data_IF_405614812202
#
_entry.id   IF_405614812202
#
_cell.length_a   1.000
_cell.length_b   1.000
_cell.length_c   1.000
_cell.angle_alpha   90.00
_cell.angle_beta   90.00
_cell.angle_gamma   90.00
#
_symmetry.space_group_name_H-M   'P 1'
#
loop_
_entity.id
_entity.type
_entity.pdbx_description
1 polymer ?
#
# COMPACT_ATOMS: atom_id res chain seq x y z
N UNK A 1 27.35 4.89 -27.79
CA UNK A 1 27.21 3.83 -27.93
C UNK A 1 26.44 2.65 -27.25
N UNK A 2 25.93 2.23 -28.69
CA UNK A 2 24.24 1.50 -28.21
C UNK A 2 24.64 0.03 -27.75
N UNK A 3 24.99 -0.44 -26.23
CA UNK A 3 25.38 -2.33 -26.20
C UNK A 3 24.02 -2.44 -26.22
N UNK A 4 23.50 -3.15 -27.19
CA UNK A 4 22.65 -3.96 -27.98
C UNK A 4 23.35 -5.17 -26.71
N UNK A 5 22.44 -5.61 -25.39
CA UNK A 5 22.95 -6.59 -24.56
C UNK A 5 21.62 -7.64 -25.45
N UNK A 6 22.36 -8.74 -25.28
CA UNK A 6 21.79 -10.09 -25.80
C UNK A 6 22.07 -11.14 -24.77
N UNK A 7 21.07 -11.85 -24.01
CA UNK A 7 20.88 -12.64 -23.45
C UNK A 7 20.42 -14.41 -24.21
N UNK A 8 22.35 -15.01 -24.36
CA UNK A 8 21.28 -16.42 -24.96
C UNK A 8 21.19 -17.47 -23.82
N UNK A 9 20.06 -18.20 -24.07
CA UNK A 9 20.40 -19.39 -23.74
C UNK A 9 20.89 -20.68 -24.96
N UNK A 10 21.26 -21.75 -24.63
CA UNK A 10 21.89 -22.92 -25.64
C UNK A 10 20.96 -24.04 -25.47
N UNK A 11 20.42 -24.44 -26.28
CA UNK A 11 19.35 -25.81 -26.07
C UNK A 11 20.14 -26.78 -27.16
N UNK A 12 20.36 -27.98 -25.76
CA UNK A 12 20.39 -29.26 -27.20
C UNK A 12 18.93 -29.64 -27.89
N UNK A 13 18.86 -29.67 -29.29
CA UNK A 13 18.19 -29.85 -29.46
C UNK A 13 18.26 -31.34 -30.40
N UNK A 14 17.50 -32.43 -30.01
CA UNK A 14 17.63 -33.56 -30.91
C UNK A 14 17.17 -34.48 -31.82
N UNK A 15 17.54 -34.37 -33.30
CA UNK A 15 16.51 -35.02 -34.45
C UNK A 15 17.50 -36.15 -34.56
N UNK A 16 17.08 -37.54 -34.89
CA UNK A 16 17.43 -38.30 -35.02
C UNK A 16 18.39 -38.87 -33.70
N UNK A 17 19.57 -39.34 -34.51
CA UNK A 17 20.91 -39.55 -33.83
C UNK A 17 21.78 -39.01 -33.37
N UNK A 18 21.59 -37.72 -33.65
CA UNK A 18 22.53 -36.32 -33.93
C UNK A 18 21.78 -35.25 -33.04
N UNK A 19 22.51 -34.98 -32.00
CA UNK A 19 22.24 -33.87 -31.20
C UNK A 19 23.31 -32.26 -31.51
N UNK A 20 22.77 -31.24 -31.94
CA UNK A 20 22.98 -29.55 -32.02
C UNK A 20 22.74 -28.94 -31.27
N UNK A 21 23.79 -27.94 -30.89
CA UNK A 21 23.64 -26.95 -29.90
C UNK A 21 22.71 -25.88 -30.38
N UNK A 22 21.78 -25.48 -30.48
CA UNK A 22 20.90 -24.16 -30.80
C UNK A 22 21.31 -23.20 -29.96
N UNK A 23 21.83 -21.97 -30.20
CA UNK A 23 21.61 -20.54 -29.86
C UNK A 23 20.82 -19.60 -29.86
N UNK A 24 19.83 -19.65 -29.04
CA UNK A 24 18.67 -18.48 -29.26
C UNK A 24 18.92 -17.35 -28.67
N UNK A 25 18.66 -16.50 -29.75
CA UNK A 25 18.88 -14.78 -28.83
C UNK A 25 18.19 -14.23 -29.34
N UNK A 26 18.07 -14.05 -27.78
CA UNK A 26 16.35 -13.47 -27.24
C UNK A 26 16.76 -11.37 -27.84
N UNK A 27 15.66 -10.97 -28.33
CA UNK A 27 15.76 -9.20 -28.25
C UNK A 27 15.33 -8.87 -26.80
N UNK A 28 15.85 -7.49 -26.13
CA UNK A 28 15.65 -7.22 -24.82
C UNK A 28 14.10 -6.73 -24.96
N UNK A 29 13.16 -6.13 -25.72
CA UNK A 29 11.85 -5.97 -25.36
C UNK A 29 11.58 -7.43 -24.88
N UNK A 30 11.57 -8.36 -25.50
CA UNK A 30 10.97 -9.81 -25.04
C UNK A 30 11.39 -10.02 -23.78
N UNK A 31 12.93 -9.84 -23.43
CA UNK A 31 13.23 -10.04 -21.72
C UNK A 31 12.17 -9.22 -20.94
N UNK A 32 11.95 -8.00 -20.84
CA UNK A 32 11.48 -7.25 -19.93
C UNK A 32 9.89 -8.16 -19.70
N UNK A 33 9.24 -7.94 -21.04
CA UNK A 33 7.55 -8.76 -20.55
C UNK A 33 8.32 -10.32 -19.87
N UNK A 34 9.37 -10.98 -20.85
CA UNK A 34 9.44 -12.75 -19.55
C UNK A 34 9.70 -12.23 -18.30
N UNK A 35 10.22 -11.32 -18.17
CA UNK A 35 10.93 -11.16 -16.67
C UNK A 35 10.12 -10.21 -16.01
N UNK A 36 8.87 -9.28 -16.05
CA UNK A 36 8.28 -8.74 -15.47
C UNK A 36 7.95 -9.16 -13.82
N UNK A 37 7.43 -10.44 -13.69
CA UNK A 37 7.22 -10.76 -12.39
C UNK A 37 8.46 -10.39 -11.50
N UNK A 38 9.46 -11.13 -12.35
CA UNK A 38 10.96 -10.96 -11.27
C UNK A 38 11.54 -9.95 -10.86
N UNK A 39 11.26 -8.84 -12.03
CA UNK A 39 11.59 -7.54 -11.71
C UNK A 39 10.44 -6.78 -10.65
N UNK A 40 9.46 -6.75 -10.54
CA UNK A 40 8.32 -6.64 -10.15
C UNK A 40 8.53 -7.10 -8.22
N UNK A 41 9.04 -7.80 -8.26
CA UNK A 41 9.18 -8.98 -6.84
C UNK A 41 10.95 -8.39 -6.28
N UNK A 42 11.78 -7.55 -7.29
CA UNK A 42 13.34 -7.38 -6.77
C UNK A 42 13.17 -6.39 -5.98
N UNK A 43 14.06 -6.31 -4.77
CA UNK A 43 14.55 -5.44 -3.79
C UNK A 43 15.06 -4.26 -4.54
N UNK A 44 15.53 -4.05 -5.60
CA UNK A 44 16.26 -3.38 -6.57
C UNK A 44 17.63 -2.78 -5.83
N UNK A 45 18.18 -3.53 -5.15
CA UNK A 45 19.50 -3.50 -4.34
C UNK A 45 21.22 -3.69 -5.08
N UNK A 46 21.07 -4.38 -6.59
CA UNK A 46 21.60 -4.16 -6.96
C UNK A 46 21.86 -3.78 -8.67
N UNK A 47 22.55 -2.46 -8.45
CA UNK A 47 22.17 -2.41 -10.43
C UNK A 47 22.90 -3.40 -11.37
N UNK A 48 24.15 -4.17 -11.10
CA UNK A 48 24.39 -4.86 -12.01
C UNK A 48 23.35 -5.94 -12.20
N UNK A 49 22.65 -6.75 -11.01
CA UNK A 49 21.82 -7.55 -11.56
C UNK A 49 20.60 -7.24 -12.21
N UNK A 50 20.24 -5.80 -12.04
CA UNK A 50 19.03 -5.36 -13.14
C UNK A 50 19.30 -5.08 -14.23
N UNK A 51 20.42 -4.38 -14.80
CA UNK A 51 20.92 -5.04 -15.80
C UNK A 51 20.69 -5.76 -17.10
N UNK A 52 20.43 -6.74 -16.52
CA UNK A 52 20.54 -8.44 -17.16
C UNK A 52 19.02 -8.65 -17.77
N UNK A 53 18.08 -7.71 -17.03
CA UNK A 53 16.49 -8.15 -17.36
C UNK A 53 15.72 -7.27 -18.72
N UNK A 54 16.40 -6.16 -19.32
CA UNK A 54 15.58 -5.21 -20.04
C UNK A 54 17.22 -4.07 -20.45
N UNK A 55 16.70 -3.20 -21.77
CA UNK A 55 17.41 -2.65 -22.14
C UNK A 55 16.97 -1.61 -20.93
N UNK A 56 18.34 -0.59 -21.06
CA UNK A 56 17.97 0.60 -20.69
C UNK A 56 17.66 1.56 -21.49
N UNK A 57 17.59 1.27 -23.06
CA UNK A 57 17.12 2.26 -24.03
C UNK A 57 15.51 2.59 -23.88
N UNK A 58 14.84 1.34 -23.27
CA UNK A 58 13.51 1.14 -23.34
C UNK A 58 13.36 2.17 -22.06
N UNK A 59 11.80 3.48 -21.93
CA UNK A 59 11.32 3.83 -21.27
C UNK A 59 10.79 3.41 -19.92
N UNK A 60 9.46 2.32 -21.13
CA UNK A 60 9.16 1.54 -19.39
C UNK A 60 10.00 0.94 -18.22
N UNK A 61 11.02 -0.04 -19.02
CA UNK A 61 12.04 -0.54 -18.08
C UNK A 61 12.32 0.27 -17.10
N UNK A 62 13.01 1.29 -18.07
CA UNK A 62 13.80 2.31 -16.97
C UNK A 62 12.53 2.78 -15.77
N UNK A 63 11.56 3.46 -16.32
CA UNK A 63 10.52 3.52 -15.38
C UNK A 63 9.98 2.77 -14.17
N UNK A 64 10.23 1.46 -14.58
CA UNK A 64 9.70 0.37 -13.59
C UNK A 64 11.33 -0.15 -12.45
N UNK A 65 12.44 0.40 -13.06
CA UNK A 65 12.96 0.26 -12.32
C UNK A 65 13.10 1.05 -11.38
N UNK A 66 13.45 2.46 -11.65
CA UNK A 66 12.99 4.06 -10.14
C UNK A 66 11.84 3.07 -9.94
N UNK A 67 10.52 3.37 -9.91
CA UNK A 67 9.70 2.76 -9.64
C UNK A 67 9.49 1.21 -7.99
N UNK A 68 10.51 0.43 -8.72
CA UNK A 68 10.00 -0.24 -7.81
C UNK A 68 11.32 -0.60 -6.56
N UNK A 69 12.72 0.61 -7.28
CA UNK A 69 13.46 1.32 -6.15
C UNK A 69 12.96 2.21 -5.22
N UNK A 70 11.94 3.33 -5.81
CA UNK A 70 11.65 4.27 -4.69
C UNK A 70 10.35 3.41 -4.05
N UNK A 71 9.54 1.93 -4.46
CA UNK A 71 8.94 1.86 -3.20
C UNK A 71 9.45 0.74 -2.44
N UNK A 72 10.17 -0.38 -2.75
CA UNK A 72 10.54 -1.04 -1.81
C UNK A 72 12.28 -0.39 -1.27
N UNK A 73 12.62 0.81 -1.07
CA UNK A 73 13.02 1.96 0.21
C UNK A 73 12.61 2.88 0.09
N UNK A 74 11.25 2.35 0.26
CA UNK A 74 10.35 3.54 1.00
C UNK A 74 9.91 3.43 2.53
N UNK A 75 10.85 2.93 3.22
CA UNK A 75 10.97 2.72 4.73
C UNK A 75 11.94 3.70 5.57
N UNK A 76 12.86 4.48 4.76
CA UNK A 76 13.63 5.25 5.72
C UNK A 76 14.54 6.48 4.62
N UNK A 77 15.28 6.70 4.73
CA UNK A 77 16.38 7.45 3.67
C UNK A 77 17.69 6.79 3.44
N UNK A 78 17.79 7.07 2.01
CA UNK A 78 19.55 6.49 1.87
C UNK A 78 19.88 7.90 1.61
N UNK A 79 21.24 7.93 1.55
CA UNK A 79 22.22 9.00 1.12
C UNK A 79 22.00 9.23 -0.59
N UNK A 80 22.84 10.13 -0.67
CA UNK A 80 22.72 10.59 -2.21
C UNK A 80 24.22 10.10 -3.01
N UNK A 81 24.83 9.61 -2.04
CA UNK A 81 25.70 8.68 -2.46
C UNK A 81 26.19 6.90 -2.49
N UNK A 82 24.31 6.79 -2.26
CA UNK A 82 24.01 5.28 -2.46
C UNK A 82 24.21 4.68 -3.89
N UNK A 83 24.62 3.87 -4.08
CA UNK A 83 24.79 2.89 -5.29
C UNK A 83 23.44 3.39 -6.28
N UNK A 84 22.71 2.73 -5.57
CA UNK A 84 21.24 2.49 -6.25
C UNK A 84 20.75 4.41 -6.57
N UNK A 85 20.42 4.83 -6.11
CA UNK A 85 20.08 6.50 -5.53
C UNK A 85 20.98 7.11 -6.80
N UNK A 86 22.12 6.87 -6.89
CA UNK A 86 23.12 7.42 -7.55
C UNK A 86 22.57 6.90 -9.57
N UNK A 87 22.40 5.28 -9.64
CA UNK A 87 22.33 4.71 -10.14
C UNK A 87 20.77 4.99 -11.38
N UNK A 88 19.66 4.79 -10.46
CA UNK A 88 18.52 5.33 -10.93
C UNK A 88 18.37 7.33 -11.24
N UNK A 89 19.05 8.09 -10.62
CA UNK A 89 19.57 9.43 -10.44
C UNK A 89 19.63 9.44 -12.01
N UNK A 90 21.15 8.67 -12.75
CA UNK A 90 21.69 8.78 -13.65
C UNK A 90 20.50 7.92 -15.02
N UNK A 91 19.14 7.09 -14.45
CA UNK A 91 18.49 7.04 -15.17
C UNK A 91 17.74 7.39 -15.66
N UNK A 92 17.15 8.97 -14.57
CA UNK A 92 16.73 9.54 -15.17
C UNK A 92 16.85 10.96 -15.94
N UNK A 93 18.45 11.36 -15.43
CA UNK A 93 19.31 12.13 -16.23
C UNK A 93 19.27 12.19 -17.98
N UNK A 94 19.20 10.77 -18.62
CA UNK A 94 19.37 10.30 -20.12
C UNK A 94 17.70 10.22 -20.81
N UNK A 95 16.83 11.05 -19.46
CA UNK A 95 15.31 10.63 -20.25
C UNK A 95 14.76 12.40 -20.75
N UNK A 96 14.33 12.61 -21.72
CA UNK A 96 14.15 14.13 -22.00
C UNK A 96 12.45 14.11 -21.31
N UNK A 97 12.56 14.92 -20.33
CA UNK A 97 11.41 15.74 -19.45
C UNK A 97 10.83 16.49 -20.18
N UNK A 98 11.19 17.40 -21.07
CA UNK A 98 10.04 17.85 -22.08
C UNK A 98 8.66 17.48 -22.57
N UNK A 99 8.56 16.19 -22.98
CA UNK A 99 7.64 14.72 -23.73
C UNK A 99 6.96 14.70 -22.34
N UNK A 100 5.68 15.21 -22.72
CA UNK A 100 4.76 14.34 -21.43
C UNK A 100 4.30 13.53 -21.04
N UNK A 101 4.53 12.30 -21.97
CA UNK A 101 4.35 11.02 -21.99
C UNK A 101 5.50 10.19 -21.24
N UNK A 102 6.76 10.36 -21.66
CA UNK A 102 7.96 10.05 -20.62
C UNK A 102 7.75 10.87 -19.02
N UNK A 103 7.40 12.10 -19.54
CA UNK A 103 7.48 12.71 -18.28
C UNK A 103 6.50 12.17 -16.72
N UNK A 104 5.14 11.17 -17.57
CA UNK A 104 4.20 10.65 -16.59
C UNK A 104 5.03 9.75 -16.40
N UNK A 105 5.86 8.72 -17.32
CA UNK A 105 6.18 7.47 -17.03
C UNK A 105 7.19 7.78 -15.26
N UNK A 106 8.19 8.61 -15.57
CA UNK A 106 9.03 9.28 -14.57
C UNK A 106 8.37 9.71 -13.50
N UNK A 107 7.23 10.42 -13.13
CA UNK A 107 6.91 10.99 -12.04
C UNK A 107 5.98 9.71 -11.61
N UNK A 108 5.39 9.34 -12.33
CA UNK A 108 4.46 8.39 -11.69
C UNK A 108 5.14 7.24 -10.48
N UNK A 109 6.13 7.34 -10.89
CA UNK A 109 7.33 6.72 -9.98
C UNK A 109 7.73 7.33 -8.63
N UNK A 110 7.70 8.58 -8.81
CA UNK A 110 7.71 9.84 -7.75
C UNK A 110 6.66 9.57 -7.12
N UNK A 111 5.97 9.34 -7.38
CA UNK A 111 3.97 8.82 -6.26
C UNK A 111 3.85 8.19 -5.16
N UNK A 112 4.77 7.47 -5.33
CA UNK A 112 5.30 6.40 -4.13
C UNK A 112 6.08 6.84 -2.68
N UNK A 113 6.81 7.77 -2.95
CA UNK A 113 7.49 8.46 -2.10
C UNK A 113 7.42 9.45 -1.55
N UNK A 114 7.99 10.36 -0.66
CA UNK A 114 8.02 11.50 -0.30
C UNK A 114 9.89 12.30 -0.75
N UNK A 115 10.60 11.25 -0.58
CA UNK A 115 12.05 11.10 -0.64
C UNK A 115 12.35 11.38 -1.68
N UNK A 116 11.77 11.60 -3.06
CA UNK A 116 12.46 11.05 -4.23
C UNK A 116 12.74 12.53 -4.93
N UNK A 117 12.57 13.76 -4.03
CA UNK A 117 13.04 15.38 -4.35
C UNK A 117 14.19 14.95 -3.70
N UNK A 118 14.95 14.04 -2.85
CA UNK A 118 16.12 14.47 -2.46
C UNK A 118 17.09 13.32 -2.68
N UNK A 119 16.48 12.04 -3.65
CA UNK A 119 17.22 11.42 -4.52
C UNK A 119 17.70 11.82 -5.74
N UNK A 120 16.71 12.63 -6.46
CA UNK A 120 16.29 13.02 -7.57
C UNK A 120 16.46 14.59 -7.27
N UNK A 121 17.36 15.72 -7.05
CA UNK A 121 17.21 17.30 -7.26
C UNK A 121 17.33 17.69 -8.40
N UNK A 122 17.52 17.03 -9.72
CA UNK A 122 16.87 17.21 -11.17
C UNK A 122 15.55 17.40 -10.99
N UNK A 123 14.41 16.51 -10.39
CA UNK A 123 13.29 16.94 -10.42
C UNK A 123 12.24 17.94 -10.18
N UNK A 124 13.34 18.51 -9.37
CA UNK A 124 12.71 19.27 -8.07
C UNK A 124 11.68 20.83 -8.50
N UNK A 125 11.32 20.92 -10.07
CA UNK A 125 10.64 21.62 -10.65
C UNK A 125 9.23 21.01 -11.11
N UNK A 126 9.09 19.46 -10.50
CA UNK A 126 8.29 18.50 -11.20
C UNK A 126 7.27 18.36 -9.38
N UNK A 127 7.18 18.91 -9.08
CA UNK A 127 6.37 18.42 -7.71
C UNK A 127 5.02 17.90 -7.62
N UNK A 128 5.27 16.57 -7.47
CA UNK A 128 4.18 15.70 -7.30
C UNK A 128 3.08 15.81 -6.51
N UNK A 129 2.61 16.73 -5.71
CA UNK A 129 1.97 17.11 -4.63
C UNK A 129 0.96 18.36 -5.40
N UNK A 130 1.49 18.91 -6.54
CA UNK A 130 0.95 20.43 -6.63
C UNK A 130 0.38 20.34 -8.12
N UNK A 131 1.44 19.74 -8.67
CA UNK A 131 1.14 19.31 -10.19
C UNK A 131 -0.54 19.09 -10.63
N UNK A 132 -0.68 19.31 -11.66
CA UNK A 132 -1.92 18.63 -12.82
C UNK A 132 -2.04 16.83 -12.47
N UNK A 133 -2.54 15.94 -11.56
CA UNK A 133 -2.58 14.65 -11.89
C UNK A 133 -2.30 14.05 -13.29
N UNK A 134 -2.77 14.70 -14.03
CA UNK A 134 -2.32 14.32 -15.63
C UNK A 134 -0.75 14.83 -16.24
N UNK A 135 -0.36 15.02 -15.19
CA UNK A 135 1.27 15.27 -15.11
C UNK A 135 1.74 14.01 -14.66
N UNK A 136 1.10 13.22 -13.72
CA UNK A 136 1.83 12.57 -12.89
C UNK A 136 1.28 10.95 -13.56
N UNK A 137 0.43 10.79 -14.17
CA UNK A 137 -0.13 9.65 -14.73
C UNK A 137 -0.86 9.54 -16.00
N UNK A 138 -1.20 9.28 -16.97
CA UNK A 138 -2.78 9.17 -17.55
C UNK A 138 -3.62 8.02 -17.12
N UNK A 139 -2.96 6.75 -15.94
CA UNK A 139 -3.71 5.91 -15.88
C UNK A 139 -4.47 6.05 -14.30
N UNK A 140 -3.89 7.71 -13.97
CA UNK A 140 -4.89 8.05 -12.81
C UNK A 140 -4.57 6.99 -11.44
N UNK A 141 -5.04 7.29 -10.29
CA UNK A 141 -4.59 6.87 -9.01
C UNK A 141 -5.09 4.86 -9.27
N UNK A 142 -5.97 4.56 -9.90
CA UNK A 142 -6.48 3.00 -9.87
C UNK A 142 -4.96 2.25 -10.07
N UNK A 143 -4.64 2.64 -11.34
CA UNK A 143 -3.29 2.24 -12.20
C UNK A 143 -2.48 1.88 -11.23
N UNK A 144 -1.72 3.27 -9.89
CA UNK A 144 -1.20 3.07 -9.19
C UNK A 144 -0.87 2.34 -7.71
N UNK A 145 -2.60 1.90 -7.60
CA UNK A 145 -3.12 0.63 -6.41
C UNK A 145 -2.65 -0.53 -7.02
N UNK A 146 -2.93 -0.87 -8.28
CA UNK A 146 -2.74 -2.30 -8.94
C UNK A 146 -1.55 -2.46 -8.77
N UNK A 147 -0.54 -1.09 -8.95
CA UNK A 147 1.12 -1.73 -8.89
C UNK A 147 1.77 -2.28 -7.36
N UNK A 148 0.74 -1.41 -6.28
CA UNK A 148 1.13 -2.16 -4.89
C UNK A 148 1.10 -3.66 -4.86
N UNK A 149 -0.43 -3.90 -5.17
CA UNK A 149 -0.79 -5.26 -4.97
C UNK A 149 0.18 -6.21 -6.06
N UNK A 150 0.25 -5.85 -7.30
CA UNK A 150 1.06 -6.73 -8.24
C UNK A 150 2.70 -7.12 -7.39
N UNK A 151 3.03 -5.94 -6.26
CA UNK A 151 4.55 -6.53 -5.53
C UNK A 151 3.97 -7.68 -4.65
N UNK A 152 4.66 -8.89 -4.95
CA UNK A 152 4.53 -9.80 -3.71
C UNK A 152 5.33 -10.04 -2.75
N UNK A 153 6.63 -9.04 -2.76
CA UNK A 153 7.38 -9.35 -2.11
C UNK A 153 7.90 -7.73 -1.40
N UNK A 154 7.56 -7.29 -0.96
CA UNK A 154 7.37 -5.66 0.09
C UNK A 154 7.52 -5.90 1.22
N UNK A 155 8.44 -5.03 1.92
CA UNK A 155 8.32 -4.72 3.47
C UNK A 155 6.89 -4.61 4.08
N UNK A 156 6.30 -3.99 5.04
CA UNK A 156 5.20 -3.62 5.75
C UNK A 156 5.54 -2.62 5.82
N UNK A 157 6.80 -2.01 5.97
CA UNK A 157 6.93 -0.60 6.40
C UNK A 157 6.33 0.34 4.67
N UNK A 158 7.25 -0.35 3.98
CA UNK A 158 7.40 0.37 2.78
C UNK A 158 6.22 0.51 1.59
N UNK A 159 5.27 -0.55 2.43
CA UNK A 159 4.01 -0.84 1.60
C UNK A 159 3.49 0.38 1.98
N UNK A 160 3.17 0.85 3.56
CA UNK A 160 2.45 1.45 4.21
C UNK A 160 2.67 3.14 3.34
N UNK A 161 3.95 3.03 3.82
CA UNK A 161 4.88 4.23 3.12
C UNK A 161 4.10 4.62 1.56
N UNK A 162 4.03 3.79 1.39
CA UNK A 162 3.58 4.13 -0.02
C UNK A 162 1.96 4.48 -0.57
N UNK A 163 1.54 3.47 0.29
CA UNK A 163 -0.53 4.23 0.30
C UNK A 163 0.09 5.57 0.55
N UNK A 164 0.37 6.06 1.88
CA UNK A 164 0.36 7.26 2.50
C UNK A 164 0.71 8.14 1.26
N UNK A 165 2.06 8.22 0.69
CA UNK A 165 2.34 9.04 -0.48
C UNK A 165 1.76 8.83 -1.58
N UNK A 166 0.91 8.02 -2.05
CA UNK A 166 -0.28 7.99 -3.03
C UNK A 166 -1.43 8.91 -2.95
N UNK A 167 -1.90 8.66 -1.63
CA UNK A 167 -3.04 9.62 -0.95
C UNK A 167 -2.80 10.50 -0.92
N UNK A 168 -1.59 11.67 -0.77
CA UNK A 168 -1.11 12.77 -0.62
C UNK A 168 -1.03 13.45 -2.18
N UNK A 169 -0.37 12.36 -3.31
CA UNK A 169 -0.37 12.66 -4.67
C UNK A 169 -1.55 12.71 -5.22
N UNK A 170 -3.19 11.93 -4.84
CA UNK A 170 -3.51 12.23 -5.48
C UNK A 170 -5.04 12.50 -4.25
N UNK A 171 -4.85 13.13 -3.81
CA UNK A 171 -5.61 14.21 -2.89
C UNK A 171 -6.81 14.99 -3.70
N UNK A 172 -7.85 14.42 -2.72
CA UNK A 172 -9.32 14.74 -3.23
C UNK A 172 -9.87 13.87 -4.71
N UNK A 173 -8.70 13.03 -4.99
CA UNK A 173 -9.69 12.07 -6.04
C UNK A 173 -10.74 11.24 -5.97
N UNK A 174 -11.81 11.01 -6.57
CA UNK A 174 -13.31 10.64 -6.22
C UNK A 174 -12.94 8.72 -6.00
N UNK A 175 -11.97 8.22 -6.89
CA UNK A 175 -11.66 6.99 -6.50
C UNK A 175 -10.84 6.48 -5.29
N UNK A 176 -10.64 7.55 -4.36
CA UNK A 176 -9.92 7.26 -3.03
C UNK A 176 -11.05 6.43 -2.15
N UNK A 177 -11.99 6.56 -1.72
CA UNK A 177 -13.28 6.35 -0.85
C UNK A 177 -13.47 4.73 -1.38
N UNK A 178 -13.06 4.37 -3.17
CA UNK A 178 -13.23 2.83 -3.44
C UNK A 178 -11.77 2.18 -3.38
N UNK A 179 -10.63 3.10 -3.84
CA UNK A 179 -9.71 2.36 -3.58
C UNK A 179 -8.84 1.72 -2.21
N UNK A 180 -9.19 3.17 -1.25
CA UNK A 180 -8.42 3.00 0.26
C UNK A 180 -9.46 2.04 1.31
N UNK A 181 -10.59 1.92 0.76
CA UNK A 181 -11.56 0.89 1.59
C UNK A 181 -11.16 -0.32 1.39
N UNK A 182 -10.16 -1.07 0.40
CA UNK A 182 -9.71 -2.34 -0.35
C UNK A 182 -9.00 -2.50 1.42
N UNK A 183 -9.05 -4.36 1.14
CA UNK A 183 -8.18 -5.45 2.23
C UNK A 183 -6.97 -4.54 2.51
N UNK A 184 -6.36 -5.29 1.28
CA UNK A 184 -4.55 -4.78 1.20
C UNK A 184 -4.26 -3.72 1.89
N UNK A 185 -4.89 -2.30 1.83
CA UNK A 185 -4.49 -0.85 2.63
C UNK A 185 -5.05 -1.49 4.13
N UNK A 186 -5.99 -1.80 4.43
CA UNK A 186 -6.14 -2.11 5.89
C UNK A 186 -5.23 -2.81 6.66
N UNK A 187 -4.76 -4.34 5.67
CA UNK A 187 -3.74 -4.84 6.50
C UNK A 187 -2.39 -4.21 6.60
N UNK A 188 -1.80 -3.25 5.51
CA UNK A 188 -0.99 -2.49 5.60
C UNK A 188 -0.80 -2.29 6.46
N UNK A 189 -1.58 -1.21 7.15
CA UNK A 189 -1.92 -0.57 8.39
C UNK A 189 -1.99 -1.00 9.29
N UNK A 190 -2.50 -2.14 9.68
CA UNK A 190 -2.75 -3.03 10.85
C UNK A 190 -1.32 -4.24 11.12
N UNK A 191 -0.30 -4.22 10.06
CA UNK A 191 0.94 -5.04 9.66
C UNK A 191 1.80 -4.19 10.04
N UNK A 192 1.91 -2.49 9.89
CA UNK A 192 2.56 -1.37 10.40
C UNK A 192 2.52 -1.39 11.76
N UNK A 193 1.51 -1.26 12.21
CA UNK A 193 1.16 -1.02 13.72
C UNK A 193 1.87 -2.47 14.52
N UNK A 194 1.98 -3.17 13.98
CA UNK A 194 1.85 -4.67 14.58
C UNK A 194 3.27 -4.92 14.48
N UNK A 195 4.21 -4.39 13.15
CA UNK A 195 6.02 -4.43 13.50
C UNK A 195 6.43 -3.26 14.16
N UNK A 196 5.75 -2.45 14.53
CA UNK A 196 6.27 -1.75 15.43
C UNK A 196 6.23 -2.11 16.63
N UNK A 197 5.14 -2.34 16.97
CA UNK A 197 4.83 -2.77 18.82
C UNK A 197 6.01 -4.35 19.19
N UNK A 198 6.36 -5.18 17.43
CA UNK A 198 6.93 -6.27 17.99
C UNK A 198 8.43 -5.41 18.01
N UNK A 199 8.79 -4.75 17.46
CA UNK A 199 10.62 -4.00 17.57
C UNK A 199 10.80 -3.01 18.87
N UNK A 200 9.82 -2.80 19.70
CA UNK A 200 9.25 -2.19 20.80
C UNK A 200 9.55 -2.89 22.28
N UNK A 201 8.74 -3.91 22.14
CA UNK A 201 8.82 -5.58 22.68
C UNK A 201 9.80 -6.12 22.39
N UNK A 202 10.26 -6.09 21.35
CA UNK A 202 12.08 -7.19 21.51
C UNK A 202 12.62 -6.28 20.52
N UNK A 203 13.25 -5.16 21.14
CA UNK A 203 14.55 -4.79 20.17
C UNK A 203 15.62 -5.43 20.24
N UNK A 204 15.63 -5.54 18.37
CA UNK A 204 16.95 -6.28 17.91
C UNK A 204 17.65 -5.95 18.72
N UNK A 205 19.12 -6.74 18.94
CA UNK A 205 20.46 -6.67 19.99
C UNK A 205 20.84 -5.38 18.68
N UNK A 206 21.46 -4.13 19.06
CA UNK A 206 22.38 -3.24 18.30
C UNK A 206 23.52 -4.24 18.29
N UNK A 207 23.97 -4.73 17.12
CA UNK A 207 25.33 -5.19 16.46
C UNK A 207 26.30 -4.70 17.64
N UNK A 208 27.34 -5.08 18.10
CA UNK A 208 28.09 -4.32 18.84
C UNK A 208 28.94 -3.54 18.46
N UNK A 209 29.16 -2.37 18.08
CA UNK A 209 30.12 -1.77 17.68
C UNK A 209 30.90 -1.91 19.37
N UNK A 210 32.25 -2.04 19.47
CA UNK A 210 32.74 -2.57 20.72
C UNK A 210 33.28 -1.51 21.12
N UNK A 211 32.38 -0.26 21.64
CA UNK A 211 33.41 0.65 22.56
C UNK A 211 33.17 0.21 24.39
N UNK A 212 34.15 0.10 24.40
CA UNK A 212 34.40 0.14 26.17
C UNK A 212 33.60 0.99 26.66
N UNK A 213 33.38 0.18 27.61
CA UNK A 213 32.86 1.50 29.13
C UNK A 213 31.17 2.14 28.76
N UNK A 214 30.78 1.10 28.58
CA UNK A 214 29.00 2.01 29.62
C UNK A 214 28.29 0.74 30.05
N UNK A 215 27.60 1.12 30.68
CA UNK A 215 26.64 -0.01 31.93
C UNK A 215 25.77 -0.48 30.97
N UNK A 216 25.19 -1.35 31.52
CA UNK A 216 23.80 -2.32 30.61
C UNK A 216 23.08 -1.24 30.53
N UNK A 217 22.42 -0.92 29.38
CA UNK A 217 21.22 -0.13 29.07
C UNK A 217 20.05 -0.95 29.50
N UNK A 218 19.53 -0.61 30.95
CA UNK A 218 17.72 -1.28 31.24
C UNK A 218 16.92 -1.34 30.34
N UNK A 219 16.43 -2.37 29.32
CA UNK A 219 15.96 -2.83 28.67
C UNK A 219 14.36 -2.60 29.05
N UNK A 220 13.49 -1.24 29.00
CA UNK A 220 12.52 -1.08 29.39
C UNK A 220 11.22 -1.58 28.43
N UNK A 221 10.93 -2.78 29.13
CA UNK A 221 9.39 -3.32 28.89
C UNK A 221 8.47 -2.03 28.60
N UNK A 222 7.81 -1.72 27.51
CA UNK A 222 7.03 -1.17 27.51
C UNK A 222 5.24 -1.29 27.99
N UNK A 223 4.82 -0.62 29.07
CA UNK A 223 3.35 -0.97 29.32
C UNK A 223 2.32 -1.33 28.13
N UNK A 224 1.43 -2.31 28.67
CA UNK A 224 0.42 -2.27 27.73
C UNK A 224 -0.58 -0.85 27.22
N UNK A 225 -0.70 0.18 28.95
CA UNK A 225 -0.63 1.37 28.14
C UNK A 225 -0.34 2.24 27.09
N UNK A 226 0.63 2.02 27.47
CA UNK A 226 1.85 2.61 26.38
C UNK A 226 1.76 2.74 24.72
N UNK A 227 1.71 0.94 24.88
CA UNK A 227 1.24 0.16 23.76
C UNK A 227 -0.01 0.90 23.02
N UNK A 228 -1.00 0.66 23.87
CA UNK A 228 -2.53 1.30 23.58
C UNK A 228 -2.32 2.47 23.00
N UNK A 229 -1.49 3.72 23.61
CA UNK A 229 -1.17 4.78 23.16
C UNK A 229 -0.93 5.42 21.86
N UNK A 230 0.57 4.23 21.46
CA UNK A 230 0.76 4.32 20.49
C UNK A 230 -0.13 3.88 19.40
N UNK A 231 -0.80 2.78 19.41
CA UNK A 231 -1.51 2.29 18.26
C UNK A 231 -2.60 3.40 17.73
N UNK A 232 -2.92 4.24 18.94
CA UNK A 232 -4.24 5.40 18.91
C UNK A 232 -3.40 6.18 18.09
N UNK A 233 -1.92 6.58 18.22
CA UNK A 233 -1.02 7.60 17.44
C UNK A 233 -0.87 7.31 15.78
N UNK A 234 -0.96 6.12 15.52
CA UNK A 234 -0.76 5.67 14.48
C UNK A 234 -1.79 6.07 13.30
N UNK A 235 -3.11 5.57 13.94
CA UNK A 235 -4.29 5.40 13.66
C UNK A 235 -5.06 7.03 13.35
N UNK A 236 -4.09 7.93 14.31
CA UNK A 236 -5.10 9.18 14.24
C UNK A 236 -4.05 10.22 13.58
N UNK A 237 -2.68 9.18 12.72
CA UNK A 237 -1.89 9.71 11.85
C UNK A 237 -2.51 9.56 10.49
N UNK A 238 -2.97 8.30 10.49
CA UNK A 238 -3.59 8.18 9.16
C UNK A 238 -5.23 8.73 9.16
N UNK A 239 -5.71 8.82 10.20
CA UNK A 239 -6.73 9.73 9.98
C UNK A 239 -6.81 10.60 9.18
N UNK A 240 -5.77 11.67 9.89
CA UNK A 240 -5.21 13.06 9.58
C UNK A 240 -5.25 12.95 7.78
N UNK A 241 -4.28 12.30 7.24
CA UNK A 241 -4.15 12.05 6.11
C UNK A 241 -5.64 11.47 5.24
N UNK A 242 -6.07 10.69 5.85
CA UNK A 242 -7.34 10.54 5.07
C UNK A 242 -8.25 12.18 5.10
N UNK A 243 -8.51 12.66 6.17
CA UNK A 243 -9.05 14.01 6.14
C UNK A 243 -8.74 14.97 4.80
N UNK A 244 -7.54 14.86 5.01
CA UNK A 244 -6.87 15.94 4.06
C UNK A 244 -7.31 15.45 2.69
N UNK A 245 -7.01 14.00 2.64
CA UNK A 245 -6.82 13.98 0.92
C UNK A 245 -8.08 13.31 0.42
N UNK A 246 -9.41 12.64 1.32
CA UNK A 246 -10.59 12.19 0.78
C UNK A 246 -11.49 13.59 -0.01
N UNK A 247 -11.99 13.22 -0.83
CA UNK A 247 -12.70 14.04 -1.46
C UNK A 247 -14.62 14.39 -0.51
N UNK A 248 -15.00 15.87 -0.93
CA UNK A 248 -16.30 16.44 -0.55
C UNK A 248 -17.06 15.15 -0.59
N UNK A 249 -18.71 14.95 -0.02
CA UNK A 249 -18.16 15.24 1.75
C UNK A 249 -17.95 14.30 2.08
N UNK A 250 -16.36 15.05 3.30
CA UNK A 250 -15.44 14.05 3.86
C UNK A 250 -15.90 13.15 4.93
N UNK A 251 -17.04 13.47 5.97
CA UNK A 251 -17.12 12.83 6.96
C UNK A 251 -18.31 11.69 6.31
N UNK A 252 -18.75 11.18 5.17
CA UNK A 252 -19.29 10.28 4.55
C UNK A 252 -18.40 9.41 3.65
N UNK A 253 -17.54 10.50 3.14
CA UNK A 253 -16.44 8.89 2.96
C UNK A 253 -15.52 8.40 3.23
N UNK A 254 -15.06 9.24 4.88
CA UNK A 254 -14.49 8.85 5.88
C UNK A 254 -15.16 7.79 6.45
N UNK A 255 -16.53 7.77 6.78
CA UNK A 255 -17.70 6.67 7.57
C UNK A 255 -17.36 5.48 6.68
N UNK A 256 -17.59 5.48 5.18
CA UNK A 256 -17.80 4.64 4.39
C UNK A 256 -16.17 3.75 4.09
N UNK A 257 -15.29 4.32 4.35
CA UNK A 257 -13.59 3.81 4.63
C UNK A 257 -14.24 3.15 5.84
N UNK A 258 -14.39 3.60 6.79
CA UNK A 258 -14.17 2.98 8.06
C UNK A 258 -15.10 1.76 7.73
N UNK A 259 -16.39 1.52 7.43
CA UNK A 259 -16.96 0.75 7.37
C UNK A 259 -16.57 -0.45 6.25
N UNK A 260 -16.21 0.16 5.60
CA UNK A 260 -15.48 -0.81 4.43
C UNK A 260 -14.19 -1.49 5.19
N UNK A 261 -13.41 -0.71 5.79
CA UNK A 261 -12.55 -1.79 6.71
C UNK A 261 -12.91 -3.06 7.76
N UNK A 262 -13.78 -2.35 8.31
CA UNK A 262 -14.38 -3.46 9.26
C UNK A 262 -15.13 -4.59 8.21
N UNK A 263 -16.00 -4.33 7.62
CA UNK A 263 -16.90 -5.52 6.51
C UNK A 263 -15.98 -5.87 6.00
N UNK A 264 -14.59 -5.58 5.63
CA UNK A 264 -13.77 -6.74 4.45
C UNK A 264 -12.92 -7.57 6.40
N UNK A 265 -12.14 -6.56 6.94
CA UNK A 265 -11.48 -7.53 7.84
C UNK A 265 -12.17 -8.69 8.74
N UNK A 266 -13.35 -8.26 8.47
CA UNK A 266 -14.57 -9.58 9.24
C UNK A 266 -14.46 -10.43 8.43
N UNK A 267 -14.72 -10.13 7.24
CA UNK A 267 -14.92 -11.43 5.71
C UNK A 267 -13.43 -11.49 5.41
N UNK A 268 -12.53 -11.73 5.90
CA UNK A 268 -11.22 -11.78 5.07
C UNK A 268 -10.68 -13.19 6.12
N UNK A 269 -9.99 -13.90 5.84
CA UNK A 269 -9.01 -15.07 6.40
C UNK A 269 -7.76 -14.11 7.55
N UNK A 270 -7.59 -12.44 7.36
CA UNK A 270 -6.66 -12.11 7.63
C UNK A 270 -7.11 -12.40 9.83
N UNK A 271 -5.87 -12.67 10.66
CA UNK A 271 -6.01 -12.85 11.63
C UNK A 271 -5.98 -11.49 12.15
N UNK A 272 -7.48 -11.16 13.05
CA UNK A 272 -7.55 -9.81 13.83
C UNK A 272 -8.12 -9.87 15.11
N UNK A 273 -7.96 -8.54 15.77
CA UNK A 273 -8.59 -9.26 17.60
C UNK A 273 -9.72 -7.79 17.43
N UNK A 274 -10.09 -7.91 18.63
CA UNK A 274 -11.04 -6.86 19.53
C UNK A 274 -9.86 -5.70 19.16
N UNK A 275 -8.90 -5.52 19.41
CA UNK A 275 -7.66 -4.73 19.92
C UNK A 275 -7.78 -4.57 18.16
N UNK A 276 -7.89 -4.47 17.16
CA UNK A 276 -7.51 -3.94 15.65
C UNK A 276 -8.96 -3.73 15.63
N UNK A 277 -9.78 -4.13 16.00
CA UNK A 277 -11.45 -3.63 15.86
C UNK A 277 -11.82 -2.46 16.35
N UNK A 278 -11.55 -2.12 17.40
CA UNK A 278 -12.57 -1.28 18.42
C UNK A 278 -11.88 0.40 17.70
N UNK A 279 -10.69 0.14 17.96
CA UNK A 279 -10.31 1.68 17.15
C UNK A 279 -10.65 1.74 16.03
N UNK A 280 -11.07 0.88 14.81
CA UNK A 280 -11.68 1.55 13.48
C UNK A 280 -13.24 1.94 13.55
N UNK A 281 -13.72 1.09 14.31
CA UNK A 281 -15.37 1.29 14.95
C UNK A 281 -15.47 2.39 15.78
N UNK A 282 -14.83 2.74 16.52
CA UNK A 282 -15.45 4.12 17.28
C UNK A 282 -14.96 5.24 16.10
N UNK A 283 -14.75 5.69 15.24
CA UNK A 283 -14.40 6.39 14.03
C UNK A 283 -15.52 7.01 13.19
N UNK A 284 -16.49 5.53 13.05
CA UNK A 284 -17.89 5.39 12.25
C UNK A 284 -18.73 6.40 12.75
N UNK A 285 -18.70 7.82 11.86
CA UNK A 285 -20.11 8.59 12.29
C UNK A 285 -21.65 7.94 12.42
N UNK A 286 -22.10 8.02 12.77
CA UNK A 286 -23.74 6.85 12.81
C UNK A 286 -24.59 8.00 12.20
N UNK A 287 -24.02 9.44 11.54
CA UNK A 287 -25.38 10.40 10.75
C UNK A 287 -24.27 10.84 9.15
N UNK A 288 -23.38 9.62 9.21
CA UNK A 288 -22.69 9.57 7.39
C UNK A 288 -22.80 8.63 7.04
N UNK A 289 -23.58 7.58 7.39
CA UNK A 289 -24.00 6.39 6.97
C UNK A 289 -24.35 6.64 5.91
N UNK A 290 -23.96 6.36 4.49
CA UNK A 290 -25.17 5.97 3.03
C UNK A 290 -24.59 4.81 2.27
N UNK A 291 -25.58 4.76 1.39
CA UNK A 291 -25.82 3.79 0.84
C UNK A 291 -24.29 3.57 -0.88
N UNK A 292 -23.56 4.96 -0.60
CA UNK A 292 -22.61 4.45 -0.93
C UNK A 292 -21.62 3.38 -0.72
N UNK A 293 -21.46 3.37 0.74
CA UNK A 293 -21.40 2.24 1.15
C UNK A 293 -21.41 0.87 0.38
N UNK A 294 -22.22 0.34 0.07
CA UNK A 294 -22.96 -0.12 -0.85
C UNK A 294 -22.35 -0.31 -2.25
N UNK A 295 -22.32 0.63 -3.12
CA UNK A 295 -21.60 0.74 -3.59
C UNK A 295 -19.73 0.48 -3.88
N UNK A 296 -19.34 0.88 -2.47
CA UNK A 296 -17.54 0.46 -2.36
C UNK A 296 -17.92 -0.70 -2.70
N UNK A 297 -17.94 -1.17 -1.80
CA UNK A 297 -18.35 -3.12 -1.25
C UNK A 297 -18.48 -3.95 -2.42
N UNK A 298 -19.80 -3.23 -3.24
CA UNK A 298 -19.82 -3.99 -4.71
C UNK A 298 -20.32 -5.48 -4.84
N UNK A 299 -19.65 -6.11 -5.15
CA UNK A 299 -19.76 -7.69 -5.52
C UNK A 299 -19.48 -8.41 -4.06
N UNK A 300 -18.46 -7.98 -2.86
CA UNK A 300 -18.19 -8.47 -1.73
C UNK A 300 -19.65 -8.83 -1.05
N UNK A 301 -20.44 -7.84 -0.94
CA UNK A 301 -21.95 -8.03 -0.42
C UNK A 301 -22.60 -8.99 -0.85
N UNK A 302 -22.13 -10.16 -0.38
CA UNK A 302 -23.05 -11.71 -0.52
C UNK A 302 -23.46 -11.70 0.93
N UNK A 303 -24.99 -12.45 0.97
CA UNK A 303 -25.79 -12.86 1.75
C UNK A 303 -25.06 -13.60 3.00
N UNK A 304 -23.88 -14.36 2.84
CA UNK A 304 -22.98 -14.71 3.29
C UNK A 304 -22.10 -13.86 3.94
N UNK A 305 -21.38 -13.07 3.45
CA UNK A 305 -20.53 -11.90 4.10
C UNK A 305 -21.40 -11.25 4.53
N UNK A 306 -22.72 -10.88 4.30
CA UNK A 306 -23.32 -9.75 5.05
C UNK A 306 -23.75 -10.12 6.81
N UNK A 307 -24.06 -11.75 6.48
CA UNK A 307 -24.65 -12.34 7.43
C UNK A 307 -23.52 -12.89 9.07
N UNK A 308 -22.22 -12.95 7.97
CA UNK A 308 -21.36 -12.97 8.79
C UNK A 308 -21.10 -11.81 9.67
N UNK A 309 -20.65 -10.59 8.87
CA UNK A 309 -20.54 -9.61 9.47
C UNK A 309 -21.61 -8.80 10.48
N UNK A 310 -22.73 -9.28 10.74
CA UNK A 310 -23.79 -8.62 10.67
C UNK A 310 -23.64 -9.61 12.72
N UNK A 311 -23.75 -11.40 12.32
CA UNK A 311 -23.63 -11.98 13.73
C UNK A 311 -22.08 -11.45 14.06
N UNK A 312 -20.86 -11.31 13.50
CA UNK A 312 -19.62 -10.96 14.71
C UNK A 312 -19.91 -9.61 15.36
N UNK A 313 -20.66 -8.64 14.58
CA UNK A 313 -20.85 -7.52 15.50
C UNK A 313 -22.34 -7.56 16.42
N UNK A 314 -23.02 -8.69 16.66
CA UNK A 314 -24.46 -9.22 17.22
C UNK A 314 -23.38 -9.78 18.78
N UNK A 315 -22.42 -10.73 18.47
CA UNK A 315 -21.44 -11.82 19.06
C UNK A 315 -20.86 -10.51 19.72
N UNK A 316 -20.39 -9.63 19.17
CA UNK A 316 -19.08 -8.88 19.79
C UNK A 316 -19.75 -7.55 20.75
N UNK A 317 -21.00 -7.43 21.11
CA UNK A 317 -21.78 -5.64 21.08
C UNK A 317 -21.27 -6.03 22.35
N UNK A 318 -21.35 -6.28 23.57
CA UNK A 318 -20.94 -6.27 24.71
C UNK A 318 -19.17 -5.43 24.59
N UNK A 319 -18.65 -5.73 23.29
CA UNK A 319 -17.35 -4.99 23.67
C UNK A 319 -17.46 -3.66 22.59
N UNK A 320 -17.98 -3.51 21.78
CA UNK A 320 -18.37 -2.12 20.89
C UNK A 320 -19.27 -1.72 21.49
N UNK A 321 -20.28 -1.69 22.07
CA UNK A 321 -20.80 -0.61 22.90
C UNK A 321 -20.63 -0.36 24.26
N UNK A 322 -20.44 1.10 24.55
CA UNK A 322 -20.10 1.66 25.80
C UNK A 322 -21.92 1.97 26.13
N UNK A 323 -22.25 0.92 27.20
CA UNK A 323 -23.49 1.29 27.36
C UNK A 323 -24.43 2.64 28.54
N UNK A 324 -22.91 3.12 28.72
CA UNK A 324 -23.16 4.67 29.71
C UNK A 324 -23.14 6.01 28.31
N UNK A 325 -22.77 5.39 27.01
CA UNK A 325 -23.17 6.00 25.52
C UNK A 325 -23.87 6.32 24.87
N UNK A 326 -25.00 6.77 24.72
CA UNK A 326 -26.12 6.64 24.13
C UNK A 326 -25.89 7.01 22.98
N UNK A 327 -24.53 7.41 22.04
CA UNK A 327 -24.57 7.52 20.47
C UNK A 327 -23.56 6.11 20.43
N UNK A 328 -23.53 5.45 21.14
CA UNK A 328 -22.51 3.74 21.04
C UNK A 328 -23.61 3.17 20.59
N UNK A 329 -24.50 3.02 21.51
CA UNK A 329 -26.01 2.48 20.59
C UNK A 329 -26.51 2.76 19.49
N UNK A 330 -26.25 3.85 19.18
CA UNK A 330 -27.17 4.51 17.80
C UNK A 330 -25.90 3.73 16.67
N UNK A 331 -25.22 4.12 17.30
CA UNK A 331 -23.78 3.62 15.80
C UNK A 331 -23.98 2.25 15.85
N UNK A 332 -24.31 1.37 16.68
CA UNK A 332 -24.60 0.44 16.80
C UNK A 332 -25.60 -0.43 15.91
N UNK A 333 -26.40 0.59 16.59
CA UNK A 333 -28.09 -0.20 15.43
C UNK A 333 -28.24 0.50 14.06
N UNK A 334 -27.56 1.96 13.84
CA UNK A 334 -27.61 2.33 12.68
C UNK A 334 -26.74 1.06 11.21
N UNK A 335 -25.72 1.01 11.56
CA UNK A 335 -25.04 0.21 11.30
C UNK A 335 -25.51 -1.33 11.00
N UNK A 336 -26.14 -1.73 12.05
CA UNK A 336 -26.52 -3.38 11.58
C UNK A 336 -28.22 -2.81 11.22
N UNK A 337 -28.74 -1.76 10.94
CA UNK A 337 -29.74 -1.58 10.24
C UNK A 337 -29.22 -0.83 8.51
N UNK A 338 -28.01 -0.55 8.42
CA UNK A 338 -27.71 -0.82 7.23
C UNK A 338 -27.63 -1.83 5.94
N UNK A 339 -26.57 -2.71 7.01
CA UNK A 339 -26.20 -4.18 6.54
C UNK A 339 -27.73 -4.72 6.44
N UNK A 340 -28.60 -5.12 7.29
CA UNK A 340 -29.79 -5.64 6.85
C UNK A 340 -31.11 -5.09 5.68
N UNK A 341 -30.62 -3.95 5.23
CA UNK A 341 -31.19 -3.49 4.59
C UNK A 341 -30.61 -3.67 2.90
N UNK A 342 -29.46 -3.76 3.03
CA UNK A 342 -28.77 -4.70 2.05
C UNK A 342 -28.62 -5.82 1.65
N UNK A 343 -29.46 -7.02 2.76
CA UNK A 343 -29.85 -8.10 2.81
C UNK A 343 -31.51 -8.38 2.24
N UNK A 344 -31.60 -9.22 1.15
CA UNK A 344 -32.70 -9.53 -0.18
C UNK A 344 -33.43 -10.18 1.23
N UNK A 345 -33.00 -11.08 1.94
CA UNK A 345 -33.65 -11.87 3.01
C UNK A 345 -34.20 -11.70 4.16
N UNK A 346 -34.79 -10.40 4.25
CA UNK A 346 -34.86 -9.70 5.26
C UNK A 346 -35.17 -10.58 6.52
N UNK A 347 -34.45 -10.78 7.62
CA UNK A 347 -34.74 -11.57 8.90
C UNK A 347 -35.76 -10.13 9.79
N UNK A 348 -36.42 -9.78 9.55
CA UNK A 348 -37.06 -8.61 10.17
C UNK A 348 -37.34 -9.13 11.88
N UNK A 349 -36.13 -8.48 12.17
CA UNK A 349 -36.21 -8.24 13.81
C UNK A 349 -36.50 -7.05 13.69
N UNK A 350 -38.03 -6.84 14.12
CA UNK A 350 -38.59 -5.40 14.68
C UNK A 350 -37.68 -4.73 16.25
N UNK A 351 -37.16 -3.65 16.43
CA UNK A 351 -36.74 -2.79 18.02
C UNK A 351 -38.18 -3.40 18.43
N UNK A 352 -38.25 -3.88 19.65
CA UNK A 352 -39.07 -3.96 21.07
C UNK A 352 -39.24 -2.46 21.24
N UNK A 353 -40.25 -1.98 20.57
CA UNK A 353 -40.94 -0.95 21.11
C UNK A 353 -42.59 -0.84 20.97
#
# INVERSE_FOLDING_TARGET
>A
MIIKQYTSKRYLVSWGDTSYETKETFILKTSYEANKREIVNRKCDDPNGLLLWGSLDDLEYKSQLIKMFLIHNNRGFLGIDNSMVQFTSNLIRDVPMDDLKTRQCILSACAYTNNYKIYYPQLIEYDVYTIPKTEISSNGLSSSMETLSDIGAIDTTSLFNSYISILRVYKKDFAIPYLFSDLPVIISILNKINSIVYNIVHPKPKTKIKLYGKEPINQKTMSVKELCSYRQTVLNNIHNELIDAVPSPVNDNLTAIYVCWLFNLINSHYPFGMVDIKPIYVRINPYALSNEIKGILGYKLSNENITKFITFLQDNKLELVDNSNYESEEKYQAIIFLFNDYNPNKILFMPYT
#
